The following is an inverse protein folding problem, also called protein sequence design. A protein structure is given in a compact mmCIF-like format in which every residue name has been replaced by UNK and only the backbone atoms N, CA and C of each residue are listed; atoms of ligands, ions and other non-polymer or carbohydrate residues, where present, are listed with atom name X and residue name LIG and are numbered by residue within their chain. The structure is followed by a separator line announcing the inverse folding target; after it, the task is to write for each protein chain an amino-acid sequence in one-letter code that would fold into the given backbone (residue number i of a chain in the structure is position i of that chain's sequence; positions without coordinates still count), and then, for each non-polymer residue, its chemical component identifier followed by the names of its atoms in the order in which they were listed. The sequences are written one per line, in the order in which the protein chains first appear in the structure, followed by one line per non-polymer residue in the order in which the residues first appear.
data_IF_562109515755
#
_entry.id   IF_562109515755
#
_cell.length_a   1.000
_cell.length_b   1.000
_cell.length_c   1.000
_cell.angle_alpha   90.00
_cell.angle_beta   90.00
_cell.angle_gamma   90.00
#
_symmetry.space_group_name_H-M   'P 1'
#
loop_
_entity.id
_entity.type
_entity.pdbx_description
1 polymer ?
#
# COMPACT_ATOMS: atom_id res chain seq x y z
N UNK A 1 43.99 -39.43 -56.72
CA UNK A 1 42.65 -39.86 -55.68
C UNK A 1 42.16 -38.36 -55.23
N UNK A 2 41.07 -38.34 -55.93
CA UNK A 2 40.16 -37.33 -54.86
C UNK A 2 39.53 -37.80 -53.68
N UNK A 3 39.57 -37.66 -52.32
CA UNK A 3 38.84 -37.97 -51.55
C UNK A 3 37.07 -37.48 -51.56
N UNK A 4 36.83 -38.80 -50.49
CA UNK A 4 35.20 -38.74 -51.28
C UNK A 4 34.29 -38.37 -49.26
N UNK A 5 33.30 -37.74 -49.28
CA UNK A 5 32.78 -37.69 -48.03
C UNK A 5 32.32 -39.34 -47.47
N UNK A 6 32.48 -39.23 -46.25
CA UNK A 6 32.08 -40.68 -45.57
C UNK A 6 30.66 -40.10 -45.39
N UNK A 7 29.31 -41.40 -44.40
CA UNK A 7 28.21 -41.31 -44.91
C UNK A 7 27.63 -40.06 -43.46
N UNK A 8 28.69 -39.69 -42.61
CA UNK A 8 28.61 -38.68 -41.62
C UNK A 8 29.30 -37.66 -42.20
N UNK A 9 28.71 -36.42 -42.93
CA UNK A 9 28.59 -35.08 -42.83
C UNK A 9 28.42 -34.22 -42.38
N UNK A 10 27.39 -33.97 -41.59
CA UNK A 10 27.26 -32.75 -40.50
C UNK A 10 27.55 -33.39 -39.48
N UNK A 11 27.72 -32.19 -38.26
CA UNK A 11 28.01 -31.98 -37.18
C UNK A 11 27.36 -31.09 -36.50
N UNK A 12 26.03 -31.39 -35.49
CA UNK A 12 25.52 -30.49 -34.88
C UNK A 12 26.15 -30.02 -33.61
N UNK A 13 26.53 -28.87 -33.67
CA UNK A 13 26.64 -28.55 -32.03
C UNK A 13 25.80 -27.39 -31.34
N UNK A 14 25.58 -27.61 -30.49
CA UNK A 14 24.38 -26.58 -29.40
C UNK A 14 25.35 -25.86 -28.10
N UNK A 15 25.13 -24.75 -28.16
CA UNK A 15 25.70 -24.36 -27.21
C UNK A 15 24.65 -23.95 -26.15
N UNK A 16 24.80 -24.59 -25.07
CA UNK A 16 23.97 -24.22 -23.67
C UNK A 16 23.78 -22.40 -23.22
N UNK A 17 22.38 -22.43 -22.63
CA UNK A 17 22.43 -20.93 -22.22
C UNK A 17 22.94 -21.30 -21.06
N UNK A 18 23.62 -19.15 -21.35
CA UNK A 18 24.75 -18.93 -19.99
C UNK A 18 23.54 -18.13 -19.84
N UNK A 19 24.27 -17.43 -18.63
CA UNK A 19 23.99 -15.59 -18.27
C UNK A 19 22.81 -15.32 -17.70
N UNK A 20 21.82 -16.34 -16.78
CA UNK A 20 20.74 -16.44 -16.46
C UNK A 20 19.83 -16.16 -17.76
N UNK A 21 19.37 -16.64 -18.99
CA UNK A 21 19.10 -16.39 -20.45
C UNK A 21 17.28 -16.32 -19.73
N UNK A 22 17.01 -17.29 -18.73
CA UNK A 22 15.24 -17.00 -18.41
C UNK A 22 14.83 -16.50 -17.40
N UNK A 23 16.22 -15.48 -16.71
CA UNK A 23 15.99 -13.94 -15.89
C UNK A 23 16.12 -14.07 -14.60
N UNK A 24 16.19 -13.19 -13.79
CA UNK A 24 15.98 -13.18 -12.37
C UNK A 24 14.97 -12.22 -12.28
N UNK A 25 13.81 -13.07 -11.60
CA UNK A 25 12.32 -12.13 -11.14
C UNK A 25 12.35 -11.47 -9.86
N UNK A 26 12.05 -10.47 -9.40
CA UNK A 26 12.20 -9.37 -8.47
C UNK A 26 11.30 -8.65 -8.31
N UNK A 27 10.88 -7.56 -6.67
CA UNK A 27 10.23 -6.98 -6.63
C UNK A 27 11.21 -5.50 -6.85
N UNK A 28 9.90 -4.34 -7.48
CA UNK A 28 11.54 -3.30 -7.43
C UNK A 28 11.33 -2.43 -6.50
N UNK A 29 10.42 -2.67 -5.41
CA UNK A 29 10.20 -1.85 -4.05
C UNK A 29 10.00 -3.32 -2.84
N UNK A 30 10.05 -2.34 -1.90
CA UNK A 30 9.63 -2.93 -0.42
C UNK A 30 8.62 -2.61 -0.21
N UNK A 31 8.05 -1.46 -0.50
CA UNK A 31 6.75 -0.88 0.56
C UNK A 31 6.32 0.00 -0.37
N UNK A 32 5.09 -0.46 -0.75
CA UNK A 32 3.88 0.50 -1.71
C UNK A 32 2.50 0.72 -0.96
N UNK A 33 3.08 2.07 -0.42
CA UNK A 33 1.52 2.51 0.59
C UNK A 33 0.26 3.09 -0.75
N UNK A 34 -0.64 2.66 -0.01
CA UNK A 34 -1.64 3.13 -0.91
C UNK A 34 -2.68 3.95 -0.38
N UNK A 35 -4.06 4.75 -0.51
CA UNK A 35 -4.99 5.28 0.22
C UNK A 35 -6.07 4.16 -0.03
N UNK A 36 -6.91 4.26 0.71
CA UNK A 36 -7.72 2.64 0.85
C UNK A 36 -9.24 3.67 -0.03
N UNK A 37 -9.24 4.29 -0.95
CA UNK A 37 -10.07 5.09 -1.73
C UNK A 37 -9.79 4.78 -3.26
N UNK A 38 -8.19 3.47 -3.44
CA UNK A 38 -7.41 3.97 -4.47
C UNK A 38 -8.15 2.80 -5.83
N UNK A 39 -9.40 2.08 -5.11
CA UNK A 39 -9.74 0.66 -5.92
C UNK A 39 -8.80 -0.38 -6.28
N UNK A 40 -8.51 0.17 -7.05
CA UNK A 40 -7.20 -1.19 -7.87
C UNK A 40 -5.30 -0.75 -7.60
N UNK A 41 -5.08 -1.43 -7.23
CA UNK A 41 -3.42 -1.54 -6.94
C UNK A 41 -2.76 -2.17 -7.55
N UNK A 42 -1.89 -1.56 -8.05
CA UNK A 42 -0.89 -2.62 -9.29
C UNK A 42 0.66 -2.78 -9.01
N UNK A 43 0.77 -3.75 -7.96
CA UNK A 43 2.34 -4.02 -7.87
C UNK A 43 3.04 -4.92 -8.77
N UNK A 44 4.33 -4.09 -9.14
CA UNK A 44 4.88 -4.15 -10.47
C UNK A 44 6.46 -5.30 -10.20
N UNK A 45 6.07 -6.37 -10.93
CA UNK A 45 7.04 -7.15 -10.86
C UNK A 45 8.01 -7.57 -12.14
N UNK A 46 9.26 -7.40 -11.58
CA UNK A 46 10.76 -7.30 -12.98
C UNK A 46 11.11 -8.62 -13.20
N UNK A 47 11.46 -8.69 -14.42
CA UNK A 47 12.63 -10.13 -14.52
C UNK A 47 13.53 -9.38 -15.64
N UNK A 48 14.78 -9.27 -14.88
CA UNK A 48 16.03 -8.93 -14.86
C UNK A 48 16.96 -10.00 -15.54
N UNK A 49 18.26 -9.22 -16.30
CA UNK A 49 19.03 -10.34 -16.99
C UNK A 49 18.97 -10.79 -17.96
N UNK A 50 17.72 -11.85 -18.15
CA UNK A 50 17.27 -12.19 -19.29
C UNK A 50 15.65 -12.06 -19.50
N UNK A 51 15.34 -12.50 -20.69
CA UNK A 51 13.71 -12.69 -21.31
C UNK A 51 13.29 -13.48 -21.68
N UNK A 52 14.29 -14.96 -21.85
CA UNK A 52 14.42 -16.55 -22.78
C UNK A 52 13.04 -16.79 -22.29
N UNK A 53 12.03 -17.07 -22.87
CA UNK A 53 11.03 -17.95 -22.88
C UNK A 53 10.11 -17.40 -21.66
N UNK A 54 8.99 -18.46 -21.77
CA UNK A 54 7.64 -18.09 -20.62
C UNK A 54 8.37 -18.27 -19.67
N UNK A 55 7.87 -18.02 -18.29
CA UNK A 55 8.09 -17.72 -17.00
C UNK A 55 7.14 -17.76 -15.73
N UNK A 56 6.90 -18.03 -14.81
CA UNK A 56 5.54 -17.76 -14.28
C UNK A 56 6.02 -18.32 -12.33
N UNK A 57 6.76 -17.43 -11.96
CA UNK A 57 6.74 -17.38 -10.22
C UNK A 57 5.26 -17.17 -9.92
N UNK A 58 4.99 -18.54 -8.80
CA UNK A 58 3.97 -18.38 -7.81
C UNK A 58 3.71 -16.90 -7.06
N UNK A 59 2.58 -17.04 -6.41
CA UNK A 59 2.73 -15.95 -5.20
C UNK A 59 1.92 -16.17 -3.56
N UNK A 60 2.52 -15.98 -2.98
CA UNK A 60 2.11 -16.43 -1.42
C UNK A 60 1.60 -15.40 -0.69
N UNK A 61 0.76 -15.25 -0.20
CA UNK A 61 0.32 -14.44 0.77
C UNK A 61 1.45 -14.45 2.43
N UNK A 62 1.82 -13.63 3.25
CA UNK A 62 2.49 -13.78 4.28
C UNK A 62 1.17 -13.18 5.40
N UNK A 63 1.81 -13.97 6.45
CA UNK A 63 0.87 -14.73 7.72
C UNK A 63 1.91 -13.44 8.48
N UNK A 64 0.70 -12.78 9.56
CA UNK A 64 1.14 -11.60 10.41
C UNK A 64 1.03 -10.34 9.97
N UNK A 65 -0.17 -9.98 9.37
CA UNK A 65 -0.32 -8.39 8.53
C UNK A 65 -1.72 -8.46 9.23
N UNK A 66 -1.89 -6.64 9.38
CA UNK A 66 -3.01 -6.02 9.98
C UNK A 66 -4.21 -6.01 9.11
N UNK A 67 -3.78 -5.82 7.87
CA UNK A 67 -5.21 -5.70 6.21
C UNK A 67 -5.71 -7.61 6.23
N UNK A 68 -6.86 -7.51 6.36
CA UNK A 68 -7.80 -8.67 6.08
C UNK A 68 -7.90 -9.20 4.60
N UNK A 69 -8.08 -10.43 4.53
CA UNK A 69 -8.64 -10.73 2.62
C UNK A 69 -9.53 -10.96 2.83
N UNK A 70 -9.95 -11.29 1.59
CA UNK A 70 -11.02 -12.13 1.30
C UNK A 70 -12.56 -10.73 1.18
N UNK A 71 -12.61 -9.70 1.09
CA UNK A 71 -13.24 -8.43 0.89
C UNK A 71 -13.07 -7.91 2.17
N UNK A 72 -12.26 -8.33 3.10
CA UNK A 72 -12.49 -7.31 4.09
C UNK A 72 -11.92 -5.94 3.71
N UNK A 73 -9.96 -6.04 3.73
CA UNK A 73 -9.97 -4.95 3.71
C UNK A 73 -8.75 -4.65 2.06
N UNK A 74 -8.81 -5.95 1.38
CA UNK A 74 -8.27 -6.14 0.47
C UNK A 74 -8.98 -7.73 -0.34
N UNK A 75 -8.97 -7.41 -1.87
CA UNK A 75 -9.08 -8.80 -2.43
C UNK A 75 -7.98 -8.76 -3.77
N UNK A 76 -6.97 -9.92 -3.27
CA UNK A 76 -5.96 -10.17 -4.62
C UNK A 76 -6.65 -10.91 -5.56
N UNK A 77 -6.15 -10.39 -6.67
CA UNK A 77 -6.89 -10.92 -7.86
C UNK A 77 -5.77 -12.03 -8.54
N UNK A 78 -6.29 -13.23 -7.95
CA UNK A 78 -5.82 -14.48 -8.42
C UNK A 78 -5.38 -14.77 -9.95
N UNK A 79 -4.56 -15.12 -10.04
CA UNK A 79 -3.51 -15.61 -11.44
C UNK A 79 -2.56 -15.46 -11.69
N UNK A 80 -1.48 -16.04 -11.45
CA UNK A 80 0.24 -16.05 -11.94
C UNK A 80 0.56 -14.91 -12.13
N UNK A 81 1.74 -14.78 -11.61
CA UNK A 81 2.92 -13.83 -12.17
C UNK A 81 3.33 -14.19 -13.52
N UNK A 82 2.58 -14.25 -14.89
CA UNK A 82 3.53 -14.30 -16.08
C UNK A 82 4.27 -13.52 -16.64
N UNK A 83 5.50 -14.20 -17.20
CA UNK A 83 6.01 -13.36 -18.38
C UNK A 83 6.80 -13.73 -19.59
N UNK A 84 6.17 -13.80 -20.54
CA UNK A 84 6.00 -14.18 -21.87
C UNK A 84 7.42 -13.72 -22.48
N UNK A 85 7.73 -14.21 -23.58
CA UNK A 85 9.08 -14.85 -24.03
C UNK A 85 9.17 -13.09 -24.53
N UNK A 86 10.41 -12.24 -24.27
CA UNK A 86 10.82 -11.14 -24.22
C UNK A 86 10.12 -10.25 -23.33
N UNK A 87 9.14 -10.49 -22.55
CA UNK A 87 9.21 -9.77 -21.75
C UNK A 87 9.44 -9.30 -20.11
N UNK A 88 9.67 -8.49 -19.47
CA UNK A 88 10.80 -7.82 -18.58
C UNK A 88 9.52 -7.39 -16.96
N UNK A 89 8.42 -7.46 -17.76
CA UNK A 89 7.61 -6.41 -16.36
C UNK A 89 5.94 -7.57 -16.60
N UNK A 90 5.91 -7.83 -15.53
CA UNK A 90 4.32 -8.09 -14.88
C UNK A 90 3.60 -7.51 -13.93
N UNK A 91 2.56 -7.83 -13.55
CA UNK A 91 2.16 -6.99 -12.62
C UNK A 91 1.22 -7.85 -11.36
N UNK A 92 1.04 -8.12 -10.60
CA UNK A 92 0.20 -8.68 -9.55
C UNK A 92 -1.01 -7.24 -9.07
N UNK A 93 -2.38 -8.18 -9.03
CA UNK A 93 -3.30 -6.87 -9.17
C UNK A 93 -4.00 -7.26 -7.50
N UNK A 94 -4.15 -6.40 -6.88
CA UNK A 94 -5.36 -5.76 -5.36
C UNK A 94 -5.90 -4.89 -5.73
N UNK A 95 -7.43 -5.49 -5.45
CA UNK A 95 -8.20 -4.78 -5.12
C UNK A 95 -8.53 -4.01 -3.75
N UNK A 96 -7.79 -2.82 -3.30
CA UNK A 96 -8.24 -2.28 -1.84
C UNK A 96 -10.29 -2.11 -1.64
N UNK A 97 -10.14 -2.81 -0.39
CA UNK A 97 -11.86 -1.98 0.09
C UNK A 97 -11.71 -0.91 0.41
N UNK A 98 -12.95 0.03 0.08
CA UNK A 98 -13.60 1.33 0.55
C UNK A 98 -14.45 0.97 1.19
N UNK A 99 -14.68 1.41 2.76
CA UNK A 99 -15.93 1.41 3.33
C UNK A 99 -16.03 2.80 4.26
N UNK A 100 -16.38 2.18 5.48
CA UNK A 100 -16.69 3.98 6.29
C UNK A 100 -16.57 3.56 7.82
N UNK A 101 -15.60 2.32 8.10
CA UNK A 101 -15.49 1.77 9.15
C UNK A 101 -13.68 3.01 9.45
N UNK A 102 -13.64 3.05 10.90
CA UNK A 102 -12.18 3.87 11.41
C UNK A 102 -11.07 2.89 10.92
N UNK A 103 -10.32 3.02 10.58
CA UNK A 103 -9.03 2.07 10.08
C UNK A 103 -7.87 2.57 10.66
N UNK A 104 -6.69 2.27 11.38
CA UNK A 104 -5.56 2.62 11.59
C UNK A 104 -4.79 1.90 9.73
N UNK A 105 -3.60 3.15 10.08
CA UNK A 105 -2.86 1.99 9.18
C UNK A 105 -2.71 0.81 8.94
N UNK A 106 -2.57 -0.33 8.09
CA UNK A 106 -2.60 -1.68 7.65
C UNK A 106 -2.16 -1.75 6.58
N UNK A 107 -1.24 -3.22 6.77
CA UNK A 107 -0.26 -3.98 5.62
C UNK A 107 -1.33 -5.48 5.43
N UNK A 108 -0.56 -5.50 4.31
CA UNK A 108 -0.02 -7.10 3.88
C UNK A 108 0.94 -7.40 2.79
N UNK A 109 1.57 -8.76 2.44
CA UNK A 109 2.52 -8.49 2.06
C UNK A 109 2.24 -9.76 1.38
N UNK A 110 3.11 -9.86 -0.11
CA UNK A 110 3.05 -10.59 -1.25
C UNK A 110 4.32 -11.30 -1.66
N UNK A 111 4.82 -12.75 -1.45
CA UNK A 111 5.94 -13.22 -2.03
C UNK A 111 6.30 -13.57 -2.46
N UNK A 112 6.98 -13.70 -4.05
CA UNK A 112 7.27 -14.47 -4.98
C UNK A 112 7.73 -16.04 -4.75
N UNK A 113 7.49 -16.90 -5.32
CA UNK A 113 8.35 -18.69 -4.85
C UNK A 113 7.33 -19.03 -6.02
N UNK A 114 8.40 -20.85 -5.80
CA UNK A 114 7.87 -21.72 -6.52
C UNK A 114 8.31 -20.74 -8.60
N UNK A 115 9.64 -20.11 -8.96
CA UNK A 115 9.82 -20.04 -10.02
C UNK A 115 9.72 -21.18 -11.08
N UNK A 116 8.82 -20.87 -12.32
CA UNK A 116 8.68 -22.16 -13.06
C UNK A 116 9.23 -21.73 -14.84
N UNK A 117 9.94 -22.38 -15.57
CA UNK A 117 10.35 -22.24 -16.74
C UNK A 117 11.88 -22.07 -16.61
N UNK A 118 12.26 -22.28 -15.63
CA UNK A 118 13.45 -21.44 -15.84
C UNK A 118 14.85 -20.33 -15.21
N UNK A 119 13.88 -19.84 -14.80
CA UNK A 119 14.21 -18.42 -14.17
C UNK A 119 14.49 -18.72 -12.51
N UNK A 120 14.52 -17.87 -12.22
CA UNK A 120 15.07 -17.74 -10.42
C UNK A 120 14.94 -16.51 -9.50
N UNK A 121 14.86 -16.49 -8.56
CA UNK A 121 14.02 -15.15 -7.72
C UNK A 121 15.37 -14.41 -7.74
N UNK A 122 15.54 -12.83 -7.18
CA UNK A 122 16.30 -12.34 -7.01
C UNK A 122 16.40 -12.02 -5.20
N UNK A 123 16.93 -11.04 -4.94
CA UNK A 123 17.07 -10.54 -3.33
C UNK A 123 16.15 -9.81 -3.02
N UNK A 124 14.84 -9.55 -4.15
CA UNK A 124 13.75 -8.94 -3.21
C UNK A 124 12.77 -9.66 -4.01
N UNK A 125 11.84 -10.25 -3.26
CA UNK A 125 11.33 -11.35 -3.59
C UNK A 125 9.96 -11.10 -2.29
N UNK A 126 9.66 -9.90 -1.89
CA UNK A 126 8.42 -9.59 -0.88
C UNK A 126 8.28 -8.28 -0.76
N UNK A 127 7.08 -7.96 -1.56
CA UNK A 127 6.18 -6.66 -1.66
C UNK A 127 5.37 -6.58 -0.27
N UNK A 128 5.76 -5.43 0.40
CA UNK A 128 4.66 -5.25 1.26
C UNK A 128 4.08 -4.01 0.94
N UNK A 129 2.55 -4.04 0.89
CA UNK A 129 1.52 -3.30 1.02
C UNK A 129 0.66 -2.63 2.04
N UNK A 130 1.00 -0.68 2.12
CA UNK A 130 0.57 -0.50 3.04
C UNK A 130 -0.51 0.60 2.64
N UNK A 131 -2.01 0.31 3.40
CA UNK A 131 -3.09 0.50 3.53
C UNK A 131 -2.82 2.16 4.49
N UNK A 132 -2.83 3.05 3.80
CA UNK A 132 -3.37 4.45 4.96
C UNK A 132 -4.56 4.87 5.61
N UNK A 133 -4.52 5.19 6.84
CA UNK A 133 -5.46 5.43 7.77
C UNK A 133 -6.62 5.74 7.11
N UNK A 134 -7.69 5.99 7.36
CA UNK A 134 -8.98 5.79 7.15
C UNK A 134 -10.20 6.48 7.92
N UNK A 135 -11.16 7.34 7.64
CA UNK A 135 -12.22 7.51 8.17
C UNK A 135 -11.87 8.27 9.44
N UNK A 136 -10.90 8.68 9.56
CA UNK A 136 -10.77 9.70 10.89
C UNK A 136 -10.56 8.58 11.83
N UNK A 137 -9.28 7.66 12.35
CA UNK A 137 -9.24 6.90 13.00
C UNK A 137 -8.54 7.32 14.80
N UNK A 138 -8.42 8.97 14.47
CA UNK A 138 -7.49 9.87 15.24
C UNK A 138 -8.60 10.95 15.66
N UNK A 139 -9.71 10.86 14.72
CA UNK A 139 -11.02 11.77 15.33
C UNK A 139 -10.67 13.00 14.60
N UNK A 140 -11.82 13.17 13.91
CA UNK A 140 -11.93 14.38 13.08
C UNK A 140 -12.32 16.02 14.31
N UNK A 141 -11.37 17.00 13.99
CA UNK A 141 -11.74 18.07 14.99
C UNK A 141 -12.37 19.29 13.67
N UNK A 142 -14.13 19.73 14.44
CA UNK A 142 -14.63 20.42 13.78
C UNK A 142 -15.38 21.04 14.86
N UNK A 143 -15.90 22.34 14.11
CA UNK A 143 -16.90 23.64 14.76
C UNK A 143 -18.47 22.41 15.35
N UNK A 144 -19.05 22.82 16.25
CA UNK A 144 -20.59 22.21 16.01
C UNK A 144 -21.29 22.67 15.30
N UNK A 145 -22.59 21.81 14.34
CA UNK A 145 -23.23 22.43 13.47
C UNK A 145 -23.46 23.61 13.67
N UNK A 146 -24.17 23.66 15.32
CA UNK A 146 -25.12 24.77 16.01
C UNK A 146 -24.09 25.90 16.26
N UNK A 147 -22.89 25.62 15.89
CA UNK A 147 -21.65 27.07 16.04
C UNK A 147 -21.38 27.69 14.51
N UNK A 148 -21.57 26.83 13.27
CA UNK A 148 -20.66 27.16 11.95
C UNK A 148 -21.36 28.37 11.63
N UNK A 149 -22.62 29.10 12.23
CA UNK A 149 -22.96 30.35 11.43
C UNK A 149 -23.62 31.22 12.78
N UNK A 150 -22.34 31.79 13.29
CA UNK A 150 -23.09 33.04 14.80
C UNK A 150 -23.07 34.63 14.04
N UNK A 151 -24.40 35.08 14.62
CA UNK A 151 -24.39 36.74 13.68
C UNK A 151 -24.57 37.34 15.09
N UNK A 152 -23.38 38.51 15.03
CA UNK A 152 -23.65 39.03 16.46
C UNK A 152 -23.93 40.71 16.32
N UNK A 153 -24.90 41.56 16.85
CA UNK A 153 -25.05 42.50 16.98
C UNK A 153 -23.62 43.63 17.61
N UNK A 154 -23.56 44.28 16.37
CA UNK A 154 -22.34 45.14 17.00
C UNK A 154 -22.34 45.78 18.33
N UNK A 155 -21.22 45.44 19.34
CA UNK A 155 -21.43 45.51 20.42
C UNK A 155 -20.75 46.67 21.26
N UNK A 156 -21.48 47.49 22.08
CA UNK A 156 -21.05 48.93 22.48
C UNK A 156 -19.98 48.94 23.30
N UNK A 157 -19.29 47.81 23.23
CA UNK A 157 -18.20 47.33 23.94
C UNK A 157 -17.23 46.09 23.61
N UNK A 158 -15.98 46.53 23.92
CA UNK A 158 -15.35 44.86 23.65
C UNK A 158 -16.12 43.89 24.23
N UNK A 159 -16.45 42.13 23.40
CA UNK A 159 -16.61 41.40 23.94
C UNK A 159 -15.90 40.38 23.36
N UNK A 160 -15.78 39.58 24.42
CA UNK A 160 -14.98 38.22 24.08
C UNK A 160 -15.56 37.01 23.57
N UNK A 161 -15.10 36.50 22.60
CA UNK A 161 -16.10 36.08 21.20
C UNK A 161 -15.64 34.24 22.16
N UNK A 162 -16.68 33.47 22.75
CA UNK A 162 -16.00 31.77 22.57
C UNK A 162 -16.46 30.55 21.64
N UNK A 163 -16.25 30.07 21.18
CA UNK A 163 -16.29 29.04 20.14
C UNK A 163 -15.85 27.71 20.80
N UNK A 164 -16.72 26.66 20.28
CA UNK A 164 -16.61 25.84 20.62
C UNK A 164 -15.45 24.52 19.67
N UNK A 165 -14.87 23.99 19.47
CA UNK A 165 -14.50 22.54 18.66
C UNK A 165 -15.23 21.52 19.03
N UNK A 166 -15.30 20.42 18.52
CA UNK A 166 -15.70 19.12 18.74
C UNK A 166 -14.67 18.41 18.11
N UNK A 167 -14.35 17.16 18.94
CA UNK A 167 -13.75 15.91 18.58
C UNK A 167 -15.09 14.77 17.96
N UNK A 168 -15.08 14.73 16.68
CA UNK A 168 -16.00 13.11 16.70
C UNK A 168 -14.77 12.11 16.25
N UNK A 169 -14.60 11.16 16.85
CA UNK A 169 -14.61 9.51 15.97
C UNK A 169 -12.89 9.64 16.28
N UNK A 170 -12.33 9.71 17.53
CA UNK A 170 -10.69 9.04 17.53
C UNK A 170 -10.89 8.04 18.27
N UNK A 171 -9.77 7.23 18.55
CA UNK A 171 -9.42 6.63 19.98
C UNK A 171 -9.04 7.19 20.61
N UNK A 172 -8.94 7.01 22.37
CA UNK A 172 -8.79 8.37 23.67
C UNK A 172 -7.49 8.43 23.53
N UNK A 173 -6.32 7.62 22.58
CA UNK A 173 -4.94 7.79 23.06
C UNK A 173 -4.58 9.00 22.31
N UNK A 174 -4.74 9.41 21.97
CA UNK A 174 -4.09 11.16 21.09
C UNK A 174 -4.18 12.43 21.84
N UNK A 175 -4.94 12.05 23.15
CA UNK A 175 -5.11 13.35 23.44
C UNK A 175 -4.19 14.08 25.03
N UNK A 176 -2.91 13.55 24.80
CA UNK A 176 -1.78 13.92 25.51
C UNK A 176 -1.23 14.47 25.34
N UNK A 177 -1.31 15.88 24.44
CA UNK A 177 -0.36 16.75 23.90
C UNK A 177 -0.25 17.57 25.43
N UNK A 178 0.89 17.77 25.70
CA UNK A 178 1.08 18.77 27.14
C UNK A 178 1.73 20.13 27.13
N UNK A 179 1.10 20.78 27.68
CA UNK A 179 1.70 21.89 28.40
C UNK A 179 0.85 22.39 29.51
N UNK A 180 0.94 22.25 31.02
CA UNK A 180 1.34 22.72 31.93
C UNK A 180 -0.44 22.51 32.65
N UNK A 181 -0.91 21.26 33.57
CA UNK A 181 -1.32 20.94 34.81
C UNK A 181 -2.55 20.26 34.71
N UNK A 182 -2.27 18.67 35.14
CA UNK A 182 -3.55 18.08 35.60
C UNK A 182 -4.58 17.91 34.90
N UNK A 183 -4.65 16.79 34.32
CA UNK A 183 -6.05 16.41 33.86
C UNK A 183 -6.34 14.72 34.95
N UNK A 184 -7.39 14.41 35.59
CA UNK A 184 -7.59 13.31 35.66
C UNK A 184 -9.30 13.28 34.99
N UNK A 185 -9.36 12.30 34.28
CA UNK A 185 -10.27 11.17 33.82
C UNK A 185 -11.67 11.62 33.76
N UNK A 186 -12.15 12.69 32.78
CA UNK A 186 -13.65 13.25 32.71
C UNK A 186 -13.82 12.95 30.85
N UNK A 187 -14.73 12.02 30.60
CA UNK A 187 -15.07 12.02 29.15
C UNK A 187 -16.02 13.82 28.47
N UNK A 188 -15.37 14.41 28.18
CA UNK A 188 -15.44 15.63 27.43
C UNK A 188 -14.85 15.81 26.23
N UNK A 189 -15.61 16.56 25.57
CA UNK A 189 -15.35 17.48 24.15
C UNK A 189 -14.25 18.22 24.64
N UNK A 190 -13.05 18.51 24.04
CA UNK A 190 -12.26 19.38 23.65
C UNK A 190 -12.30 21.12 23.43
N UNK A 191 -13.58 21.89 24.34
CA UNK A 191 -13.18 23.65 24.51
C UNK A 191 -12.04 24.24 24.59
N UNK A 192 -11.54 24.55 23.06
CA UNK A 192 -10.25 25.48 22.92
C UNK A 192 -11.25 26.93 23.05
N UNK A 193 -10.23 27.54 23.81
CA UNK A 193 -10.80 28.99 23.64
C UNK A 193 -10.23 29.55 22.79
N UNK A 194 -10.70 30.67 21.88
CA UNK A 194 -10.24 31.34 20.70
C UNK A 194 -10.12 32.92 21.68
N UNK A 195 -9.58 34.18 21.31
CA UNK A 195 -10.19 35.40 21.50
C UNK A 195 -9.69 36.41 20.69
N UNK A 196 -11.14 36.75 19.83
CA UNK A 196 -11.06 37.69 18.81
C UNK A 196 -11.80 39.20 19.26
N UNK A 197 -10.82 39.80 19.74
CA UNK A 197 -11.04 41.52 19.87
C UNK A 197 -11.73 42.34 18.86
N UNK A 198 -12.77 42.48 18.44
CA UNK A 198 -13.44 43.20 17.60
C UNK A 198 -13.60 44.73 18.17
N UNK A 199 -13.25 45.89 17.30
CA UNK A 199 -13.21 47.12 17.60
C UNK A 199 -14.44 47.91 17.00
#
# INVERSE_FOLDING_TARGET
MRPQLGSLTLKEVTIDKNDHAEGIIEFTGSLLEVPEDIGTVTIPVVRGSGTFGRVSPSISVVQNVTAMPDGVDYILTDGEVVFLDGQSEAYIRATIINDQIKEFSETFSVTLTDPQGGAILGSNITEVIAISKSDGPDGLIGFAAADLRRIIENPANSRDLSFSSELSGGTDEYLTGTEGGRFRKKVYGFHRHWRLIIH
#
